data_IF_434196801832
#
_entry.id   IF_434196801832
#
_cell.length_a   1.000
_cell.length_b   1.000
_cell.length_c   1.000
_cell.angle_alpha   90.00
_cell.angle_beta   90.00
_cell.angle_gamma   90.00
#
_symmetry.space_group_name_H-M   'P 1'
#
loop_
_entity.id
_entity.type
_entity.pdbx_description
1 polymer ?
#
# COMPACT_ATOMS: atom_id res chain seq x y z
N UNK A 1 -1.90 1.86 5.94
CA UNK A 1 -2.58 0.30 6.01
C UNK A 1 -0.75 -0.39 6.52
N UNK A 2 -1.20 -1.82 7.01
CA UNK A 2 0.04 -2.84 7.57
C UNK A 2 -0.33 -3.46 6.38
N UNK A 3 0.57 -3.91 5.62
CA UNK A 3 0.36 -5.17 4.61
C UNK A 3 1.49 -6.74 4.60
N UNK A 4 1.20 -7.85 5.56
CA UNK A 4 2.26 -8.32 5.64
C UNK A 4 2.98 -8.56 4.46
N UNK A 5 3.93 -9.46 4.06
CA UNK A 5 5.25 -10.03 3.47
C UNK A 5 5.27 -11.45 3.59
N UNK A 6 4.82 -12.15 2.49
CA UNK A 6 4.44 -13.71 3.00
C UNK A 6 5.70 -13.97 1.56
N UNK A 7 6.75 -14.68 1.89
CA UNK A 7 7.65 -15.16 0.57
C UNK A 7 8.03 -14.12 -0.62
N UNK A 8 8.22 -12.84 -0.44
CA UNK A 8 8.61 -11.73 -1.21
C UNK A 8 7.41 -11.17 -1.72
N UNK A 9 5.76 -11.57 -0.95
CA UNK A 9 4.43 -10.97 -1.56
C UNK A 9 4.17 -10.59 -0.82
N UNK A 10 3.51 -9.12 -1.03
CA UNK A 10 1.99 -8.93 -0.38
C UNK A 10 1.14 -9.83 -0.19
N UNK A 11 0.85 -10.42 1.25
CA UNK A 11 -0.15 -10.71 1.66
C UNK A 11 -1.81 -10.59 1.40
N UNK A 12 -1.91 -10.52 0.32
CA UNK A 12 -3.31 -9.50 0.28
C UNK A 12 -4.56 -10.79 -0.39
N UNK A 13 -5.74 -10.91 0.09
CA UNK A 13 -6.50 -11.60 0.05
C UNK A 13 -7.26 -11.42 -1.46
N UNK A 14 -7.97 -12.43 -1.85
CA UNK A 14 -8.28 -12.12 -3.53
C UNK A 14 -8.83 -11.12 -4.03
N UNK A 15 -9.68 -10.33 -2.80
CA UNK A 15 -10.41 -8.75 -3.02
C UNK A 15 -9.92 -7.79 -2.57
N UNK A 16 -8.55 -8.18 -1.75
CA UNK A 16 -7.97 -6.89 -1.11
C UNK A 16 -7.25 -5.86 -2.12
N UNK A 17 -7.16 -4.66 -2.02
CA UNK A 17 -6.59 -3.71 -2.72
C UNK A 17 -6.48 -2.40 -2.04
N UNK A 18 -5.35 -1.95 -2.23
CA UNK A 18 -4.68 -0.72 -1.52
C UNK A 18 -4.97 0.60 -2.73
N UNK A 19 -5.91 1.02 -2.29
CA UNK A 19 -6.08 2.39 -3.01
C UNK A 19 -5.74 3.66 -2.17
N UNK A 20 -4.53 4.74 -2.94
CA UNK A 20 -4.85 5.96 -2.96
C UNK A 20 -5.97 6.61 -3.19
N UNK A 21 -6.59 6.84 -1.82
CA UNK A 21 -7.95 7.84 -2.35
C UNK A 21 -8.17 9.07 -2.26
N UNK A 22 -7.86 9.68 -3.06
CA UNK A 22 -7.90 11.56 -3.33
C UNK A 22 -9.07 12.19 -3.62
N UNK A 23 -9.35 12.88 -2.60
CA UNK A 23 -10.32 14.16 -2.77
C UNK A 23 -10.37 15.68 -3.03
N UNK A 24 -9.24 15.61 -3.53
CA UNK A 24 -9.17 17.39 -3.96
C UNK A 24 -7.77 17.28 -3.90
N UNK A 25 -7.55 17.31 -5.83
CA UNK A 25 -6.46 16.76 -6.19
C UNK A 25 -5.88 17.62 -6.59
N UNK A 26 -5.49 18.00 -8.17
CA UNK A 26 -4.44 19.44 -8.75
C UNK A 26 -3.09 19.92 -8.30
N UNK A 27 -2.73 19.30 -7.10
CA UNK A 27 -1.57 19.26 -6.16
C UNK A 27 -0.51 18.39 -6.31
N UNK A 28 0.33 18.07 -6.17
CA UNK A 28 1.90 17.09 -5.98
C UNK A 28 1.42 16.71 -4.61
N UNK A 29 1.55 15.38 -4.38
CA UNK A 29 0.65 14.63 -3.02
C UNK A 29 1.80 13.19 -3.63
N UNK A 30 2.09 12.68 -1.87
CA UNK A 30 3.01 11.67 -2.09
C UNK A 30 2.41 10.36 -1.16
N UNK A 31 2.53 9.02 -1.19
CA UNK A 31 2.26 8.05 -0.54
C UNK A 31 3.84 7.79 -0.26
N UNK A 32 3.48 6.98 1.00
CA UNK A 32 5.39 6.52 1.62
C UNK A 32 5.27 5.11 1.71
N UNK A 33 5.67 4.17 1.32
CA UNK A 33 6.39 3.12 1.98
C UNK A 33 6.99 2.65 2.95
N UNK A 34 6.91 1.80 3.50
CA UNK A 34 8.46 1.06 4.75
C UNK A 34 7.81 -0.46 4.76
N UNK A 35 9.24 -0.63 4.36
CA UNK A 35 9.25 -2.20 4.38
C UNK A 35 10.28 -2.55 5.70
N UNK A 36 10.33 -3.56 6.50
CA UNK A 36 10.79 -3.92 7.63
C UNK A 36 10.41 -5.37 7.70
N UNK A 37 11.87 -5.98 7.94
CA UNK A 37 11.66 -7.89 8.18
C UNK A 37 13.11 -7.78 7.58
N UNK A 38 13.52 -9.25 8.10
CA UNK A 38 14.51 -10.07 7.46
C UNK A 38 14.31 -10.70 6.06
#
# INVERSE_FOLDING_TARGET
VLVPITGGALDLGPWEHVFYAEFDGRRRKRVVVKVMGE
#
